data_IF_951948023565
#
_entry.id   IF_951948023565
#
_cell.length_a   1.000
_cell.length_b   1.000
_cell.length_c   1.000
_cell.angle_alpha   90.00
_cell.angle_beta   90.00
_cell.angle_gamma   90.00
#
_symmetry.space_group_name_H-M   'P 1'
#
loop_
_entity.id
_entity.type
_entity.pdbx_description
1 polymer ?
#
# COMPACT_ATOMS: atom_id res chain seq x y z
N UNK A 1 12.58 12.62 -31.50
CA UNK A 1 13.60 12.75 -31.07
C UNK A 1 13.71 12.06 -29.23
N UNK A 2 12.95 11.84 -28.83
CA UNK A 2 12.38 11.66 -27.55
C UNK A 2 11.63 9.71 -27.47
N UNK A 3 11.24 9.84 -28.82
CA UNK A 3 10.42 8.61 -29.00
C UNK A 3 12.02 7.41 -29.18
N UNK A 4 12.64 8.17 -29.70
CA UNK A 4 14.28 7.29 -29.88
C UNK A 4 14.98 7.04 -28.60
N UNK A 5 14.51 7.82 -27.58
CA UNK A 5 15.48 8.40 -26.39
C UNK A 5 14.49 7.29 -25.52
N UNK A 6 13.45 6.98 -25.42
CA UNK A 6 12.21 6.18 -25.07
C UNK A 6 11.99 4.89 -24.89
N UNK A 7 12.38 4.55 -26.49
CA UNK A 7 12.68 3.21 -27.25
C UNK A 7 13.95 2.60 -26.42
N UNK A 8 15.03 3.22 -26.07
CA UNK A 8 16.61 3.04 -25.69
C UNK A 8 16.50 2.36 -24.35
N UNK A 9 15.91 3.70 -23.64
CA UNK A 9 15.58 3.45 -21.84
C UNK A 9 14.78 1.83 -21.72
N UNK A 10 13.71 1.69 -22.66
CA UNK A 10 12.76 0.54 -22.48
C UNK A 10 13.37 -0.73 -22.97
N UNK A 11 14.23 -0.48 -23.58
CA UNK A 11 14.85 -1.86 -24.05
C UNK A 11 15.74 -2.86 -23.69
N UNK A 12 14.55 -3.71 -23.14
CA UNK A 12 15.85 -5.41 -22.66
C UNK A 12 15.93 -4.83 -20.96
N UNK A 13 16.89 -4.53 -20.42
CA UNK A 13 17.19 -4.12 -19.23
C UNK A 13 17.05 -3.45 -18.43
N UNK A 14 16.25 -2.74 -19.21
CA UNK A 14 14.84 -1.68 -17.89
C UNK A 14 14.07 -2.98 -17.21
N UNK A 15 13.85 -4.39 -17.38
CA UNK A 15 12.97 -5.41 -16.95
C UNK A 15 13.53 -5.58 -15.94
N UNK A 16 15.08 -6.43 -16.25
CA UNK A 16 16.08 -6.68 -15.27
C UNK A 16 16.47 -5.30 -14.13
N UNK A 17 16.37 -4.27 -14.31
CA UNK A 17 16.74 -3.03 -13.25
C UNK A 17 15.20 -2.43 -13.01
N UNK A 18 13.93 -2.88 -13.44
CA UNK A 18 13.47 -2.67 -12.58
C UNK A 18 12.81 -3.18 -11.07
N UNK A 19 12.70 -4.77 -12.14
CA UNK A 19 13.16 -5.72 -10.42
C UNK A 19 14.05 -6.08 -10.04
N UNK A 20 15.26 -5.19 -10.11
CA UNK A 20 16.23 -4.84 -9.02
C UNK A 20 16.41 -3.79 -8.39
N UNK A 21 15.46 -3.24 -8.73
CA UNK A 21 15.72 -1.47 -7.41
C UNK A 21 14.56 -1.39 -6.71
N UNK A 22 15.03 -0.95 -5.27
CA UNK A 22 14.69 -0.39 -4.30
C UNK A 22 13.24 0.60 -4.73
N UNK A 23 12.07 0.36 -4.05
CA UNK A 23 11.02 0.52 -4.77
C UNK A 23 10.52 2.06 -3.08
N UNK A 24 11.45 2.18 -2.27
CA UNK A 24 11.11 3.31 -2.11
C UNK A 24 12.33 4.42 -1.31
N UNK A 25 11.88 5.19 -0.36
CA UNK A 25 12.68 6.03 0.11
C UNK A 25 12.64 6.55 1.58
N UNK A 26 13.71 6.71 2.15
CA UNK A 26 13.10 7.51 3.58
C UNK A 26 13.69 8.63 4.02
N UNK A 27 12.65 9.82 4.55
CA UNK A 27 13.35 11.08 4.86
C UNK A 27 13.28 11.48 6.82
N UNK A 28 14.40 11.38 6.93
CA UNK A 28 14.52 10.90 8.04
C UNK A 28 15.42 12.64 8.62
N UNK A 29 14.70 13.60 8.18
CA UNK A 29 15.11 15.31 8.59
C UNK A 29 14.33 15.42 10.44
N UNK A 30 14.89 16.14 10.73
CA UNK A 30 14.69 17.35 11.76
C UNK A 30 13.07 17.59 11.92
N UNK A 31 12.43 17.36 13.40
CA UNK A 31 11.06 17.69 13.21
C UNK A 31 11.25 19.11 13.02
N UNK A 32 10.28 20.02 12.30
CA UNK A 32 10.57 21.74 11.03
C UNK A 32 11.57 21.36 10.41
N UNK A 33 12.10 20.73 9.66
CA UNK A 33 12.37 20.81 8.41
C UNK A 33 11.52 20.89 6.90
N UNK A 34 10.54 20.27 7.15
CA UNK A 34 9.25 20.25 6.07
C UNK A 34 9.21 19.28 4.87
N UNK A 35 9.87 18.00 5.57
CA UNK A 35 9.42 16.17 5.59
C UNK A 35 7.92 16.74 4.54
N UNK A 36 6.76 16.92 5.33
CA UNK A 36 5.59 17.05 4.35
C UNK A 36 5.04 17.79 2.94
N UNK A 37 6.10 19.11 3.13
CA UNK A 37 6.30 19.47 2.15
C UNK A 37 7.08 18.78 0.85
N UNK A 38 8.18 18.42 1.17
CA UNK A 38 8.79 17.60 0.09
C UNK A 38 8.11 16.55 -0.77
N UNK A 39 7.41 15.70 0.35
CA UNK A 39 6.75 14.43 0.20
C UNK A 39 5.64 15.23 -0.95
N UNK A 40 4.77 15.97 -0.30
CA UNK A 40 4.01 16.39 -0.98
C UNK A 40 3.99 17.10 -2.62
N UNK A 41 5.67 18.01 -2.66
CA UNK A 41 5.78 18.64 -3.40
C UNK A 41 6.26 17.64 -4.98
N UNK A 42 7.11 16.04 -4.41
CA UNK A 42 7.48 15.09 -5.32
C UNK A 42 6.32 14.43 -5.69
N UNK A 43 5.22 14.01 -5.21
CA UNK A 43 4.11 13.37 -5.69
C UNK A 43 3.20 14.32 -6.19
N UNK A 44 3.29 15.29 -6.40
CA UNK A 44 2.53 16.32 -7.13
C UNK A 44 3.17 16.56 -8.59
N UNK A 45 4.91 16.71 -8.61
CA UNK A 45 5.93 16.68 -9.74
C UNK A 45 5.59 15.22 -10.36
N UNK A 46 5.62 14.15 -10.21
CA UNK A 46 5.15 13.14 -10.24
C UNK A 46 3.75 12.65 -11.02
N UNK A 47 2.82 13.49 -10.34
CA UNK A 47 1.23 13.35 -10.62
C UNK A 47 1.49 14.04 -12.36
N UNK A 48 1.85 15.17 -12.37
CA UNK A 48 2.17 16.16 -13.27
C UNK A 48 2.94 15.31 -14.36
N UNK A 49 4.34 14.64 -14.04
CA UNK A 49 4.43 13.94 -15.49
C UNK A 49 3.90 12.96 -15.95
N UNK A 50 3.54 11.56 -14.83
CA UNK A 50 3.04 10.40 -15.31
C UNK A 50 1.69 10.99 -16.24
N UNK A 51 0.44 12.38 -16.10
CA UNK A 51 -0.08 12.67 -17.39
C UNK A 51 0.36 13.01 -18.25
N UNK A 52 1.64 13.45 -18.47
CA UNK A 52 2.27 13.35 -19.46
C UNK A 52 2.89 12.58 -20.25
N UNK A 53 3.50 11.96 -19.52
CA UNK A 53 4.06 10.50 -20.37
C UNK A 53 2.53 9.92 -21.07
N UNK A 54 1.64 9.57 -20.02
CA UNK A 54 0.50 8.78 -20.94
C UNK A 54 -0.40 10.00 -21.81
N UNK A 55 -0.21 11.12 -21.90
CA UNK A 55 -0.35 11.83 -23.69
C UNK A 55 0.54 11.35 -24.42
N UNK A 56 2.06 11.23 -24.52
CA UNK A 56 2.95 11.29 -25.26
C UNK A 56 2.71 9.74 -25.80
N UNK A 57 2.17 9.02 -24.83
CA UNK A 57 2.63 7.44 -25.33
C UNK A 57 1.47 6.86 -26.19
N UNK A 58 0.19 8.02 -26.08
CA UNK A 58 -0.66 8.28 -26.92
C UNK A 58 -1.30 6.97 -26.50
N UNK A 59 -1.57 6.40 -24.86
CA UNK A 59 -2.30 5.76 -23.52
C UNK A 59 -3.38 6.86 -23.23
N UNK A 60 -4.33 7.08 -23.93
CA UNK A 60 -5.83 7.51 -23.12
C UNK A 60 -5.96 7.86 -22.07
N UNK A 61 -5.71 6.66 -20.98
CA UNK A 61 -5.78 6.45 -19.68
C UNK A 61 -4.45 5.81 -19.18
N UNK A 62 -3.28 5.71 -19.05
CA UNK A 62 -2.79 4.55 -17.69
C UNK A 62 -3.63 4.80 -16.49
N UNK A 63 -4.29 4.10 -15.69
CA UNK A 63 -4.55 4.08 -14.79
C UNK A 63 -4.10 4.50 -13.13
N UNK A 64 -4.08 5.89 -13.09
CA UNK A 64 -3.41 6.52 -12.34
C UNK A 64 -3.72 5.80 -10.85
N UNK A 65 -3.07 4.89 -10.32
CA UNK A 65 -3.32 4.55 -8.61
C UNK A 65 -3.67 5.76 -7.87
N UNK A 66 -4.03 5.21 -6.81
CA UNK A 66 -4.17 6.14 -5.47
C UNK A 66 -2.80 6.18 -5.08
N UNK A 67 -2.52 7.05 -3.93
CA UNK A 67 -1.60 6.61 -3.27
C UNK A 67 -2.14 6.98 -1.89
N UNK A 68 -1.37 5.64 -0.89
CA UNK A 68 -2.11 6.14 0.82
C UNK A 68 -1.01 6.97 1.59
N UNK A 69 -1.51 7.51 2.57
CA UNK A 69 -0.30 8.02 3.60
C UNK A 69 -1.08 7.51 5.20
N UNK A 70 -0.53 6.78 5.62
CA UNK A 70 -0.46 6.56 6.74
C UNK A 70 0.22 7.23 7.98
N UNK A 71 -0.88 7.95 8.78
CA UNK A 71 -0.30 8.78 9.61
C UNK A 71 -1.43 9.07 11.04
N UNK A 72 -0.90 9.02 12.22
CA UNK A 72 -1.64 9.62 13.21
C UNK A 72 -2.79 10.53 13.54
N UNK A 73 -3.99 9.87 13.65
CA UNK A 73 -4.82 10.60 13.54
C UNK A 73 -5.13 12.43 13.74
N UNK A 74 -4.39 12.40 14.68
CA UNK A 74 -3.84 14.00 14.81
C UNK A 74 -3.29 14.88 13.36
N UNK A 75 -2.51 13.74 12.94
CA UNK A 75 -2.02 14.83 11.64
C UNK A 75 -2.95 14.51 10.28
N UNK A 76 -4.18 13.85 10.36
CA UNK A 76 -5.07 13.85 9.00
C UNK A 76 -5.09 15.22 8.15
N UNK A 77 -5.64 16.22 9.45
CA UNK A 77 -5.99 17.40 8.80
C UNK A 77 -4.83 18.24 8.12
N UNK A 78 -3.92 18.01 8.82
CA UNK A 78 -2.40 18.65 8.59
C UNK A 78 -2.05 18.16 7.27
N UNK A 79 -2.29 17.17 6.88
CA UNK A 79 -1.44 16.18 5.64
C UNK A 79 -2.46 16.75 4.32
N UNK A 80 -4.22 16.54 4.83
CA UNK A 80 -4.99 17.33 3.74
C UNK A 80 -4.74 18.73 3.60
N UNK A 81 -4.63 19.29 4.47
CA UNK A 81 -4.61 20.46 3.91
C UNK A 81 -3.13 21.20 3.42
N UNK A 82 -2.25 20.88 3.67
CA UNK A 82 -0.98 20.80 3.18
C UNK A 82 -0.76 20.27 1.38
N UNK A 83 -1.66 19.68 1.25
CA UNK A 83 -1.77 18.79 0.11
C UNK A 83 -2.69 19.71 -1.01
N UNK A 84 -4.19 20.22 -0.42
CA UNK A 84 -4.40 20.97 -0.74
C UNK A 84 -4.41 22.60 -1.17
N UNK A 85 -3.16 22.84 -0.07
CA UNK A 85 -2.44 23.89 -0.02
C UNK A 85 -1.66 23.59 -1.41
N UNK A 86 -0.84 23.05 -1.40
CA UNK A 86 0.54 23.48 -2.26
C UNK A 86 -0.09 23.09 -3.66
N UNK A 87 -0.81 21.48 -4.07
CA UNK A 87 -1.47 21.56 -4.91
C UNK A 87 -2.54 22.54 -5.83
N UNK A 88 -3.08 23.42 -5.19
CA UNK A 88 -4.10 24.08 -5.14
C UNK A 88 -5.26 23.75 -5.67
N UNK A 89 -5.63 22.35 -5.08
CA UNK A 89 -6.42 21.35 -4.74
C UNK A 89 -6.43 20.22 -6.26
N UNK A 90 -5.57 20.30 -7.07
CA UNK A 90 -5.32 19.65 -8.54
C UNK A 90 -5.42 18.11 -7.83
N UNK A 91 -5.14 17.81 -6.21
CA UNK A 91 -4.93 16.30 -5.94
C UNK A 91 -6.08 16.74 -5.00
N UNK A 92 -7.02 16.05 -5.35
CA UNK A 92 -7.79 15.83 -4.43
C UNK A 92 -7.48 14.11 -3.27
N UNK A 93 -8.07 14.71 -1.98
CA UNK A 93 -7.15 13.51 -0.46
C UNK A 93 -9.17 13.67 -0.11
N UNK A 94 -8.87 12.60 0.87
CA UNK A 94 -10.32 11.90 1.41
C UNK A 94 -9.23 10.93 2.43
N UNK A 95 -10.01 11.55 3.52
CA UNK A 95 -9.74 10.77 4.91
C UNK A 95 -10.47 9.42 5.34
N UNK A 96 -9.71 8.10 4.89
CA UNK A 96 -10.51 7.03 5.32
C UNK A 96 -10.29 6.66 6.74
N UNK A 97 -11.52 6.62 7.55
CA UNK A 97 -12.06 6.88 9.02
C UNK A 97 -13.30 5.46 8.89
N UNK A 98 -12.64 4.47 9.39
CA UNK A 98 -13.82 3.60 8.69
C UNK A 98 -14.82 3.37 10.39
N UNK A 99 -15.31 4.45 10.85
CA UNK A 99 -16.35 4.43 11.78
C UNK A 99 -17.78 3.78 11.46
N UNK A 100 -18.17 2.76 11.42
CA UNK A 100 -19.75 2.16 11.24
C UNK A 100 -19.54 0.91 10.06
N UNK A 101 -21.03 0.65 10.32
CA UNK A 101 -21.38 -0.28 8.99
C UNK A 101 -21.91 0.12 7.75
N UNK A 102 -21.80 1.47 7.00
CA UNK A 102 -21.58 2.24 5.64
C UNK A 102 -21.06 3.02 5.22
N UNK A 103 -19.46 2.54 5.27
CA UNK A 103 -18.82 3.66 4.58
C UNK A 103 -18.75 2.86 3.27
N UNK A 104 -19.07 4.72 2.48
CA UNK A 104 -18.75 3.82 0.80
C UNK A 104 -17.22 3.40 0.57
N UNK A 105 -17.54 2.81 0.03
CA UNK A 105 -16.44 1.79 -0.52
C UNK A 105 -15.03 2.87 -0.70
N UNK A 106 -14.09 2.50 -0.42
CA UNK A 106 -13.05 3.16 -1.02
C UNK A 106 -12.53 3.04 -2.76
N UNK A 107 -13.49 1.93 -3.61
CA UNK A 107 -13.57 2.00 -4.86
C UNK A 107 -14.69 2.82 -5.34
N UNK A 108 -15.39 3.86 -4.75
CA UNK A 108 -16.09 4.69 -5.17
C UNK A 108 -15.38 5.95 -5.07
N UNK A 109 -14.57 6.15 -4.06
CA UNK A 109 -13.92 7.57 -3.87
C UNK A 109 -13.43 7.91 -4.99
N UNK A 110 -12.98 9.18 -5.73
CA UNK A 110 -12.44 9.45 -6.88
C UNK A 110 -10.80 10.14 -6.30
N UNK A 111 -10.55 9.91 -4.93
CA UNK A 111 -9.58 10.84 -4.17
C UNK A 111 -8.14 9.94 -5.20
N UNK A 112 -7.48 11.06 -5.06
CA UNK A 112 -6.36 10.42 -5.72
C UNK A 112 -5.08 9.98 -4.58
N UNK A 113 -5.58 10.63 -3.29
CA UNK A 113 -5.13 10.53 -2.03
C UNK A 113 -5.91 9.82 -1.06
N UNK A 114 -5.18 8.94 -0.45
CA UNK A 114 -6.05 8.67 1.07
C UNK A 114 -5.27 8.70 2.22
N UNK A 115 -6.14 9.01 3.17
CA UNK A 115 -5.00 9.21 4.77
C UNK A 115 -5.75 8.03 5.59
N UNK A 116 -5.04 7.56 6.18
CA UNK A 116 -5.39 6.56 6.83
C UNK A 116 -4.85 6.35 8.29
N UNK A 117 -5.00 5.90 9.38
CA UNK A 117 -4.48 5.53 10.59
C UNK A 117 -3.72 4.08 10.62
N UNK A 118 -2.44 3.65 11.22
CA UNK A 118 -2.54 2.35 11.90
C UNK A 118 -3.61 1.19 12.40
N UNK A 119 -3.96 2.09 13.09
CA UNK A 119 -4.86 1.03 13.97
C UNK A 119 -6.09 0.29 12.79
N UNK A 120 -6.79 1.36 11.90
CA UNK A 120 -8.22 1.28 10.82
C UNK A 120 -7.12 0.47 9.61
N UNK A 121 -5.84 0.40 9.78
CA UNK A 121 -4.68 -0.03 8.51
C UNK A 121 -4.76 -2.00 9.06
N UNK A 122 -4.60 -2.27 10.75
CA UNK A 122 -4.82 -3.14 11.33
C UNK A 122 -6.31 -3.90 11.21
N UNK A 123 -7.03 -3.06 11.67
CA UNK A 123 -8.36 -3.49 11.34
C UNK A 123 -9.09 -4.11 10.22
N UNK A 124 -8.59 -3.21 8.98
CA UNK A 124 -9.08 -3.62 7.87
C UNK A 124 -7.96 -4.82 7.13
N UNK A 125 -6.61 -5.37 7.47
CA UNK A 125 -6.18 -5.94 7.55
C UNK A 125 -6.32 -7.92 8.17
N UNK A 126 -7.43 -7.55 9.12
CA UNK A 126 -8.07 -8.74 10.38
C UNK A 126 -9.54 -8.85 9.37
N UNK A 127 -9.81 -8.37 8.82
CA UNK A 127 -11.12 -7.59 8.44
C UNK A 127 -10.98 -9.27 6.65
N UNK A 128 -9.99 -8.33 5.42
CA UNK A 128 -9.21 -9.33 4.65
C UNK A 128 -8.88 -10.50 5.17
N UNK A 129 -8.06 -11.04 6.02
CA UNK A 129 -7.79 -12.54 6.36
C UNK A 129 -9.13 -13.31 6.59
N UNK A 130 -10.15 -12.71 7.01
CA UNK A 130 -11.12 -13.68 7.79
C UNK A 130 -11.91 -13.75 6.51
N UNK A 131 -12.02 -12.71 5.12
CA UNK A 131 -12.93 -12.93 4.68
C UNK A 131 -11.96 -13.80 3.07
N UNK A 132 -10.70 -13.54 3.50
CA UNK A 132 -9.87 -14.80 2.58
C UNK A 132 -10.12 -16.15 3.00
N UNK A 133 -9.93 -16.73 4.62
CA UNK A 133 -10.28 -17.57 4.95
C UNK A 133 -11.69 -18.35 4.58
N UNK A 134 -12.61 -17.84 4.88
CA UNK A 134 -14.34 -17.85 4.48
C UNK A 134 -14.31 -18.09 3.16
N UNK A 135 -13.47 -16.87 1.76
CA UNK A 135 -13.43 -17.81 0.74
C UNK A 135 -12.63 -19.02 0.53
N UNK A 136 -11.85 -19.43 0.87
CA UNK A 136 -10.90 -20.41 0.46
C UNK A 136 -11.92 -21.73 1.45
N UNK A 137 -12.41 -21.43 2.33
CA UNK A 137 -13.26 -22.12 2.56
C UNK A 137 -14.70 -22.36 1.66
N UNK A 138 -15.25 -21.87 1.26
CA UNK A 138 -16.14 -21.35 0.17
C UNK A 138 -15.82 -22.49 -1.27
N UNK A 139 -14.35 -22.22 -1.60
CA UNK A 139 -13.87 -23.17 -2.73
C UNK A 139 -13.74 -24.15 -2.10
N UNK A 140 -13.00 -24.44 -1.37
CA UNK A 140 -13.02 -26.23 -0.62
C UNK A 140 -14.27 -26.77 -0.47
N UNK A 141 -15.36 -26.12 -0.12
CA UNK A 141 -16.86 -26.85 -0.02
C UNK A 141 -17.52 -26.90 -1.71
N UNK A 142 -16.98 -26.15 -2.80
CA UNK A 142 -17.80 -26.45 -4.17
C UNK A 142 -16.92 -27.61 -4.25
N UNK A 143 -15.50 -27.27 -4.54
CA UNK A 143 -14.60 -28.41 -4.92
C UNK A 143 -15.18 -29.72 -4.70
N UNK A 144 -15.53 -29.98 -3.07
CA UNK A 144 -16.26 -31.11 -2.65
C UNK A 144 -17.23 -31.78 -2.71
N UNK A 145 -18.08 -30.89 -3.46
CA UNK A 145 -19.71 -30.72 -3.76
C UNK A 145 -19.66 -31.13 -5.45
N UNK A 146 -18.45 -31.07 -6.18
CA UNK A 146 -18.88 -31.56 -7.80
C UNK A 146 -18.91 -30.53 -8.48
N UNK A 147 -18.85 -29.07 -8.12
CA UNK A 147 -19.19 -27.66 -8.90
C UNK A 147 -18.44 -27.79 -10.06
N UNK A 148 -18.78 -27.77 -11.09
CA UNK A 148 -18.56 -27.65 -12.63
C UNK A 148 -16.87 -26.22 -12.98
N UNK A 149 -17.37 -25.47 -11.58
CA UNK A 149 -15.98 -24.46 -11.95
C UNK A 149 -14.45 -25.18 -11.31
N UNK A 150 -13.78 -25.35 -12.15
CA UNK A 150 -12.43 -25.57 -11.67
C UNK A 150 -12.20 -24.56 -10.37
N UNK A 151 -11.54 -25.17 -9.41
CA UNK A 151 -10.81 -24.31 -8.15
C UNK A 151 -10.44 -23.37 -8.86
N UNK A 152 -9.45 -23.25 -9.65
CA UNK A 152 -8.84 -22.09 -10.76
C UNK A 152 -9.84 -21.03 -11.14
N UNK A 153 -11.05 -21.85 -11.50
CA UNK A 153 -12.06 -20.92 -11.91
C UNK A 153 -12.49 -19.84 -10.79
N UNK A 154 -12.92 -20.48 -9.45
CA UNK A 154 -13.52 -19.96 -8.70
C UNK A 154 -12.30 -19.38 -7.55
N UNK A 155 -11.26 -19.41 -7.87
CA UNK A 155 -10.17 -18.47 -7.28
C UNK A 155 -9.99 -17.30 -8.39
N UNK A 156 -9.79 -17.30 -9.83
CA UNK A 156 -10.08 -16.49 -10.74
C UNK A 156 -10.81 -15.62 -10.69
N UNK A 157 -12.17 -16.16 -10.48
CA UNK A 157 -13.40 -15.19 -10.15
C UNK A 157 -12.89 -14.47 -8.67
N UNK A 158 -12.44 -14.51 -7.72
CA UNK A 158 -11.54 -13.94 -6.50
C UNK A 158 -10.53 -12.97 -7.04
N UNK A 159 -9.86 -13.36 -7.93
CA UNK A 159 -8.20 -12.92 -8.11
C UNK A 159 -7.91 -12.32 -9.70
N UNK A 160 -8.71 -11.96 -10.73
CA UNK A 160 -8.56 -11.60 -11.59
C UNK A 160 -9.42 -10.46 -11.23
N UNK A 161 -8.85 -9.72 -11.27
CA UNK A 161 -8.79 -7.80 -11.14
C UNK A 161 -9.94 -7.52 -12.15
N UNK A 162 -11.23 -6.69 -11.13
CA UNK A 162 -11.90 -5.86 -11.81
C UNK A 162 -13.44 -6.05 -11.11
N UNK A 163 -14.38 -7.19 -10.56
CA UNK A 163 -14.96 -7.16 -9.98
C UNK A 163 -15.15 -6.69 -8.18
N UNK A 164 -14.61 -5.13 -8.20
CA UNK A 164 -15.19 -5.21 -6.42
C UNK A 164 -16.32 -5.44 -5.69
N UNK A 165 -17.15 -6.45 -6.71
CA UNK A 165 -18.50 -6.50 -6.35
C UNK A 165 -18.16 -7.85 -5.17
N UNK A 166 -17.03 -8.37 -5.74
CA UNK A 166 -16.32 -10.04 -5.23
C UNK A 166 -15.66 -9.94 -4.12
N UNK A 167 -14.89 -8.70 -3.98
CA UNK A 167 -14.28 -8.31 -2.72
C UNK A 167 -14.54 -7.99 -1.69
N UNK A 168 -14.49 -8.05 -0.67
CA UNK A 168 -14.86 -7.83 0.64
C UNK A 168 -14.95 -6.37 0.53
N UNK A 169 -15.71 -5.63 0.36
CA UNK A 169 -16.30 -4.41 0.50
C UNK A 169 -15.85 -3.79 1.92
N UNK A 170 -15.43 -4.76 3.05
CA UNK A 170 -15.15 -4.20 4.40
C UNK A 170 -13.84 -4.21 4.69
N UNK A 171 -12.61 -5.02 3.63
CA UNK A 171 -11.56 -4.16 3.92
C UNK A 171 -10.64 -3.94 2.27
N UNK A 172 -11.19 -2.88 2.42
CA UNK A 172 -10.49 -1.98 0.91
C UNK A 172 -9.11 -1.55 0.94
N UNK A 173 -8.41 -1.62 1.69
CA UNK A 173 -6.96 -0.89 2.13
C UNK A 173 -6.24 -2.43 1.43
N UNK A 174 -6.40 -3.47 1.98
CA UNK A 174 -5.76 -4.63 1.67
C UNK A 174 -5.86 -5.51 0.11
N UNK A 175 -7.02 -4.52 -0.26
CA UNK A 175 -7.02 -5.31 -1.78
C UNK A 175 -6.63 -4.13 -2.75
N UNK A 176 -6.35 -2.89 -2.42
CA UNK A 176 -6.35 -2.18 -3.56
C UNK A 176 -4.78 -1.86 -3.50
N UNK A 177 -4.54 -1.54 -5.06
CA UNK A 177 -2.87 -1.71 -5.44
C UNK A 177 -2.72 -0.16 -5.37
N UNK A 178 -1.98 0.18 -4.41
CA UNK A 178 -1.64 1.36 -4.34
C UNK A 178 -0.15 1.90 -5.34
N UNK A 179 -0.11 3.33 -6.20
CA UNK A 179 1.34 3.91 -6.15
C UNK A 179 1.73 3.86 -5.00
N UNK A 180 1.89 4.61 -4.23
CA UNK A 180 3.19 4.75 -3.05
C UNK A 180 2.11 4.97 -1.99
N UNK A 181 3.17 4.23 -0.87
CA UNK A 181 2.24 4.21 0.29
C UNK A 181 3.47 5.29 1.12
N UNK A 182 3.30 5.98 1.97
CA UNK A 182 3.28 7.16 2.68
C UNK A 182 3.62 6.77 4.21
N UNK A 183 4.47 6.51 5.18
CA UNK A 183 4.07 6.41 6.61
C UNK A 183 4.88 7.22 7.31
N UNK A 184 4.05 8.31 7.79
CA UNK A 184 4.44 9.39 8.72
C UNK A 184 4.82 8.18 10.12
N UNK A 185 5.40 9.15 10.53
CA UNK A 185 6.09 8.70 11.80
C UNK A 185 6.57 7.62 12.10
N UNK A 186 7.15 6.83 11.23
CA UNK A 186 7.27 5.07 10.99
C UNK A 186 7.64 4.50 12.27
N UNK A 187 8.27 5.52 13.50
CA UNK A 187 8.56 4.68 14.15
C UNK A 187 7.95 4.51 15.67
N UNK A 188 7.03 5.54 15.49
CA UNK A 188 5.40 5.36 16.40
C UNK A 188 4.11 4.69 16.43
N UNK A 189 5.40 3.23 16.66
CA UNK A 189 4.13 2.19 16.41
C UNK A 189 3.74 1.64 15.24
N UNK A 190 3.81 1.93 14.31
CA UNK A 190 3.68 1.61 12.61
C UNK A 190 4.69 0.61 12.27
N UNK A 191 5.57 1.30 12.03
CA UNK A 191 6.97 0.08 11.92
C UNK A 191 8.34 -0.23 12.72
N UNK A 192 8.03 0.41 13.99
CA UNK A 192 8.71 0.31 15.31
C UNK A 192 9.21 -1.45 15.64
N UNK A 193 8.33 -2.66 15.44
CA UNK A 193 8.73 -4.27 15.40
C UNK A 193 8.09 -5.26 14.19
N UNK A 194 8.54 -5.79 13.24
CA UNK A 194 8.36 -6.81 12.20
C UNK A 194 7.43 -7.69 12.72
N UNK A 195 7.30 -7.73 14.27
CA UNK A 195 5.99 -8.46 14.79
C UNK A 195 4.82 -7.99 15.21
N UNK A 196 4.82 -6.60 15.21
CA UNK A 196 3.38 -5.62 15.52
C UNK A 196 2.81 -5.66 14.41
N UNK A 197 1.54 -6.16 14.88
CA UNK A 197 0.36 -6.29 14.04
C UNK A 197 0.37 -5.07 12.89
N UNK A 198 0.20 -3.61 13.13
CA UNK A 198 0.51 -2.44 12.50
C UNK A 198 1.42 -2.18 11.04
N UNK A 199 2.61 -3.35 11.85
CA UNK A 199 4.19 -3.34 10.56
C UNK A 199 3.76 -4.51 9.79
N UNK A 200 2.78 -5.51 9.95
CA UNK A 200 2.33 -6.60 9.13
C UNK A 200 1.18 -6.21 8.52
N UNK A 201 0.39 -4.98 8.76
CA UNK A 201 -0.52 -4.66 7.74
C UNK A 201 0.40 -3.65 6.95
N UNK A 202 1.21 -3.07 7.64
CA UNK A 202 1.72 -2.29 6.10
C UNK A 202 2.45 -3.38 5.45
N UNK A 203 3.24 -3.99 5.82
CA UNK A 203 3.76 -5.12 4.46
C UNK A 203 2.97 -6.14 3.99
N UNK A 204 2.01 -6.12 4.39
CA UNK A 204 1.16 -6.80 3.48
C UNK A 204 0.42 -5.92 2.49
N UNK A 205 0.60 -4.70 1.92
CA UNK A 205 0.11 -3.41 1.51
C UNK A 205 0.72 -3.94 0.28
N UNK A 206 0.01 -3.52 -1.02
CA UNK A 206 0.29 -3.94 -2.39
C UNK A 206 0.36 -2.89 -3.49
N UNK A 207 1.90 -2.14 -3.07
CA UNK A 207 2.03 -0.68 -3.41
C UNK A 207 3.54 -1.08 -4.82
N UNK A 208 3.51 0.25 -5.20
CA UNK A 208 4.64 -0.28 -6.50
C UNK A 208 6.01 0.77 -5.68
N UNK A 209 5.85 1.76 -4.49
CA UNK A 209 6.53 1.82 -3.30
C UNK A 209 6.22 2.38 -2.15
N UNK A 210 7.37 2.83 -1.19
CA UNK A 210 7.00 3.43 -0.02
C UNK A 210 8.00 4.51 0.34
N UNK A 211 7.58 5.44 1.17
CA UNK A 211 7.92 6.63 1.70
C UNK A 211 8.07 6.61 2.91
N UNK A 212 9.32 6.56 3.60
CA UNK A 212 9.08 5.99 5.08
C UNK A 212 9.74 7.81 6.18
N UNK A 213 8.78 8.73 6.71
CA UNK A 213 8.87 9.89 7.38
C UNK A 213 8.83 9.73 8.44
N UNK A 214 10.26 9.96 9.34
CA UNK A 214 10.45 10.33 10.85
C UNK A 214 11.40 11.58 11.09
N UNK A 215 11.19 12.55 11.99
CA UNK A 215 12.34 13.14 13.10
C UNK A 215 13.38 11.69 13.35
N UNK A 216 13.16 10.52 14.09
CA UNK A 216 13.91 9.76 15.29
C UNK A 216 14.07 8.33 14.32
N UNK A 217 14.24 8.06 13.89
CA UNK A 217 13.89 7.01 12.90
C UNK A 217 13.99 5.52 13.89
N UNK A 218 14.92 5.73 14.43
CA UNK A 218 15.33 4.67 15.49
C UNK A 218 15.58 5.31 16.76
N UNK A 219 14.85 4.43 18.07
CA UNK A 219 14.89 5.22 19.44
C UNK A 219 15.25 4.51 20.44
N UNK A 220 14.92 3.00 20.06
CA UNK A 220 15.29 1.74 21.22
C UNK A 220 16.56 1.36 20.73
N UNK A 221 16.07 0.64 19.56
CA UNK A 221 17.10 -0.37 19.26
C UNK A 221 17.60 -0.39 18.05
N UNK A 222 18.09 -0.49 16.88
CA UNK A 222 18.67 -0.65 15.79
C UNK A 222 18.04 -2.11 15.31
N UNK A 223 18.43 -2.72 15.86
CA UNK A 223 17.74 -3.78 14.94
C UNK A 223 16.03 -4.58 15.20
N UNK A 224 15.64 -3.99 16.01
CA UNK A 224 14.34 -3.63 16.47
C UNK A 224 13.39 -2.72 15.60
N UNK A 225 13.89 -1.54 15.67
CA UNK A 225 13.63 0.16 15.15
C UNK A 225 13.29 -0.10 13.44
N UNK A 226 14.70 -0.79 13.02
CA UNK A 226 14.77 -0.49 11.62
C UNK A 226 14.16 -1.64 10.90
N UNK A 227 14.25 -2.92 11.65
CA UNK A 227 13.77 -4.68 10.52
C UNK A 227 13.10 -4.11 9.74
N UNK A 228 11.68 -3.62 9.99
CA UNK A 228 10.50 -3.82 9.17
C UNK A 228 11.18 -2.49 7.92
N UNK A 229 11.33 -1.14 8.58
CA UNK A 229 11.63 0.12 7.77
C UNK A 229 12.71 -0.64 6.49
N UNK A 230 13.64 -0.98 7.55
CA UNK A 230 14.50 -1.41 5.89
C UNK A 230 14.35 -3.09 5.16
N UNK A 231 13.07 -3.69 5.33
CA UNK A 231 12.37 -4.73 4.60
C UNK A 231 11.56 -4.06 3.64
N UNK A 232 10.88 -3.31 4.39
CA UNK A 232 9.91 -2.27 2.78
C UNK A 232 10.97 -1.77 2.04
N UNK A 233 11.80 -1.13 2.43
CA UNK A 233 12.78 -0.35 1.14
C UNK A 233 13.93 -1.08 0.83
N UNK A 234 14.16 -1.99 0.87
CA UNK A 234 15.27 -3.21 0.60
C UNK A 234 14.60 -4.49 -0.35
N UNK A 235 13.21 -4.23 -0.18
CA UNK A 235 12.86 -5.52 -1.11
C UNK A 235 11.64 -5.50 -1.95
N UNK A 236 12.08 -5.32 -3.28
CA UNK A 236 11.09 -5.23 -3.63
C UNK A 236 9.64 -6.14 -3.93
N UNK A 237 8.69 -5.66 -4.52
CA UNK A 237 7.38 -6.42 -4.24
C UNK A 237 7.33 -7.81 -4.53
N UNK A 238 7.75 -8.18 -5.59
CA UNK A 238 8.13 -9.46 -6.23
C UNK A 238 8.67 -10.76 -5.61
N UNK A 239 9.81 -9.62 -4.18
CA UNK A 239 10.20 -10.52 -2.90
C UNK A 239 10.04 -10.77 -2.25
N UNK A 240 9.24 -9.62 -1.63
CA UNK A 240 8.66 -9.65 -0.32
C UNK A 240 7.86 -11.04 -0.07
N UNK A 241 8.05 -11.87 1.01
CA UNK A 241 8.00 -13.14 1.82
C UNK A 241 5.88 -12.46 1.60
N UNK A 242 5.39 -13.29 1.26
CA UNK A 242 3.83 -13.25 1.87
C UNK A 242 3.77 -13.45 2.69
N UNK A 243 3.87 -12.47 3.78
CA UNK A 243 3.65 -12.10 5.57
C UNK A 243 2.32 -13.32 5.74
N UNK A 244 1.39 -13.38 5.26
CA UNK A 244 0.09 -14.37 5.68
C UNK A 244 0.82 -15.57 5.89
N UNK A 245 1.88 -16.23 5.06
CA UNK A 245 2.51 -17.48 4.75
C UNK A 245 2.84 -17.58 6.26
N UNK A 246 4.07 -16.45 6.82
CA UNK A 246 4.88 -16.62 8.04
C UNK A 246 3.91 -17.02 8.94
N UNK A 247 3.00 -15.87 8.97
CA UNK A 247 2.16 -15.90 10.54
C UNK A 247 0.89 -17.34 10.50
N UNK A 248 0.66 -18.00 9.37
CA UNK A 248 0.31 -19.08 9.56
C UNK A 248 1.34 -20.10 9.55
N UNK A 249 2.57 -20.10 9.69
CA UNK A 249 3.10 -21.17 9.98
C UNK A 249 3.45 -20.90 11.27
N UNK A 250 3.74 -19.49 12.16
CA UNK A 250 3.78 -19.36 13.63
C UNK A 250 2.55 -19.87 14.34
N UNK A 251 1.19 -19.75 13.85
CA UNK A 251 -0.07 -19.94 14.42
C UNK A 251 -0.05 -21.76 14.25
N UNK A 252 0.22 -22.27 12.97
CA UNK A 252 0.33 -24.37 13.09
C UNK A 252 1.51 -24.62 14.55
N UNK A 253 2.50 -23.81 14.24
CA UNK A 253 3.55 -23.65 15.44
C UNK A 253 3.44 -23.52 16.71
N UNK A 254 2.34 -23.18 17.18
CA UNK A 254 1.52 -23.13 18.36
C UNK A 254 2.64 -21.60 19.12
N UNK A 255 2.65 -20.56 18.62
CA UNK A 255 4.02 -19.61 18.60
C UNK A 255 2.79 -18.36 19.09
N UNK A 256 2.41 -18.01 20.21
CA UNK A 256 1.82 -16.35 20.19
C UNK A 256 2.51 -15.46 19.47
N UNK A 257 1.95 -15.10 18.69
CA UNK A 257 2.79 -13.92 17.49
C UNK A 257 2.06 -12.77 18.23
N UNK A 258 2.89 -11.86 19.19
CA UNK A 258 2.39 -10.75 19.90
C UNK A 258 1.67 -10.05 19.64
N UNK A 259 0.45 -10.48 20.71
CA UNK A 259 -0.75 -9.46 20.82
C UNK A 259 -0.82 -8.08 20.76
#
# INVERSE_FOLDING_TARGET
MAERYIKRLCGGRLKEEVEAGSQGFALCYAMGMGKTHVVVAVHYMLHIYMQEVAKVLGASVLPVKKNLIVAPVGMHQHWKDHITRITGGAITVEVYNRTGKHSSGLSDSSAHVIITNPETLVNDRKRFKENRATIEKLVSDAVAHGNPKTPDDLREMFTKQSDERCLPRDAPLGVTTWGVVIIDEFHDGCLANAENLASRAVLSLNADGFGLLSGTPAQNSVNGDLQAPLQLLSTHRSKRKDISLVEEECAKAGKKVGS
#
